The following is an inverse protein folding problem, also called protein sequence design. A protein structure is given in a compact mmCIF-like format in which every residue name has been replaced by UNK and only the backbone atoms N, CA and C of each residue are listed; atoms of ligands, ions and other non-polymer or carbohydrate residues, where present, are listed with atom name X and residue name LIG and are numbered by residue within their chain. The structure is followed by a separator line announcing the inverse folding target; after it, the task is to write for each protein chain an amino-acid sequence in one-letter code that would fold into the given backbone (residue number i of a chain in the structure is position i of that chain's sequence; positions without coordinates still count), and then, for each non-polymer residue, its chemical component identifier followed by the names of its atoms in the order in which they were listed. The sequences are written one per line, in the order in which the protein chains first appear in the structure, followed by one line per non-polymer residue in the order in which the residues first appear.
data_IF_439715584622
#
_entry.id   IF_439715584622
#
_cell.length_a   1.000
_cell.length_b   1.000
_cell.length_c   1.000
_cell.angle_alpha   90.00
_cell.angle_beta   90.00
_cell.angle_gamma   90.00
#
_symmetry.space_group_name_H-M   'P 1'
#
loop_
_entity.id
_entity.type
_entity.pdbx_description
1 polymer ?
#
# COMPACT_ATOMS: atom_id res chain seq x y z
N UNK A 1 -11.77 52.10 39.24
CA UNK A 1 -11.01 51.13 38.07
C UNK A 1 -10.29 50.07 38.25
N UNK A 2 -11.01 48.74 38.90
CA UNK A 2 -11.38 47.22 39.08
C UNK A 2 -11.81 46.80 38.23
N UNK A 3 -13.05 46.71 37.57
CA UNK A 3 -13.69 46.37 36.69
C UNK A 3 -13.73 45.37 35.32
N UNK A 4 -12.41 46.32 34.50
CA UNK A 4 -11.65 46.30 33.71
C UNK A 4 -11.03 45.00 33.52
N UNK A 5 -10.42 44.58 34.38
CA UNK A 5 -8.88 43.82 34.85
C UNK A 5 -9.67 42.25 34.88
N UNK A 6 -10.31 41.74 35.30
CA UNK A 6 -11.57 41.00 35.77
C UNK A 6 -11.99 39.96 34.33
N UNK A 7 -12.85 41.09 33.54
CA UNK A 7 -13.68 40.33 32.12
C UNK A 7 -12.34 39.92 31.11
N UNK A 8 -10.97 40.52 31.27
CA UNK A 8 -9.70 40.65 30.37
C UNK A 8 -9.50 38.50 31.05
N UNK A 9 -9.07 38.18 31.99
CA UNK A 9 -9.27 37.57 32.63
C UNK A 9 -9.77 36.40 32.75
N UNK A 10 -10.76 36.32 32.41
CA UNK A 10 -11.80 35.46 32.33
C UNK A 10 -12.02 35.25 30.53
N UNK A 11 -11.80 35.83 29.68
CA UNK A 11 -12.10 35.71 28.86
C UNK A 11 -10.11 34.64 27.83
N UNK A 12 -9.30 35.28 28.51
CA UNK A 12 -8.21 34.03 28.03
C UNK A 12 -8.35 32.95 28.81
N UNK A 13 -8.78 32.30 29.73
CA UNK A 13 -8.80 31.21 30.19
C UNK A 13 -9.96 30.06 29.41
N UNK A 14 -11.34 30.95 28.92
CA UNK A 14 -11.74 30.20 27.50
C UNK A 14 -11.12 30.01 26.48
N UNK A 15 -10.40 30.88 25.91
CA UNK A 15 -9.80 30.68 25.09
C UNK A 15 -8.78 29.90 24.69
N UNK A 16 -7.70 29.60 25.92
CA UNK A 16 -6.88 29.01 26.51
C UNK A 16 -7.10 27.15 26.45
N UNK A 17 -9.02 27.16 27.21
CA UNK A 17 -9.56 25.84 26.80
C UNK A 17 -9.66 25.15 25.72
N UNK A 18 -10.15 26.29 24.49
CA UNK A 18 -11.15 25.49 23.76
C UNK A 18 -10.01 25.08 22.92
N UNK A 19 -8.64 25.61 23.26
CA UNK A 19 -7.01 25.48 22.17
C UNK A 19 -6.58 24.27 22.69
N UNK A 20 -6.27 24.13 23.96
CA UNK A 20 -6.37 22.56 24.82
C UNK A 20 -7.41 21.86 24.40
N UNK A 21 -8.18 21.68 24.41
CA UNK A 21 -9.11 20.83 23.74
C UNK A 21 -9.20 20.53 22.59
N UNK A 22 -9.11 21.09 21.58
CA UNK A 22 -8.95 21.08 20.31
C UNK A 22 -7.38 20.45 19.63
N UNK A 23 -6.22 20.75 20.47
CA UNK A 23 -4.74 20.18 20.75
C UNK A 23 -5.09 18.38 21.28
N UNK A 24 -5.48 18.61 22.33
CA UNK A 24 -5.96 16.88 22.67
C UNK A 24 -6.76 15.89 21.58
N UNK A 25 -7.86 16.79 21.36
CA UNK A 25 -8.71 16.04 19.93
C UNK A 25 -7.75 15.69 18.78
N UNK A 26 -7.09 16.18 18.42
CA UNK A 26 -5.66 16.29 17.25
C UNK A 26 -5.04 15.27 17.49
N UNK A 27 -3.53 14.93 18.95
CA UNK A 27 -3.67 13.70 19.46
C UNK A 27 -3.62 12.89 19.14
N UNK A 28 -4.81 12.33 19.37
CA UNK A 28 -5.88 11.09 19.24
C UNK A 28 -5.62 10.45 18.38
N UNK A 29 -5.70 11.37 17.42
CA UNK A 29 -5.92 10.73 16.18
C UNK A 29 -4.70 10.59 15.19
N UNK A 30 -3.63 10.45 15.85
CA UNK A 30 -2.48 10.09 15.75
C UNK A 30 -2.05 8.65 15.24
N UNK A 31 -2.77 7.42 16.53
CA UNK A 31 -2.26 6.38 16.93
C UNK A 31 -3.40 5.20 16.11
N UNK A 32 -4.09 5.61 15.54
CA UNK A 32 -5.09 4.45 14.64
C UNK A 32 -4.51 3.53 13.20
N UNK A 33 -3.30 3.59 13.72
CA UNK A 33 -2.45 2.54 12.52
C UNK A 33 -1.81 1.73 13.37
N UNK A 34 -2.79 0.32 13.59
CA UNK A 34 -2.06 -1.01 14.38
C UNK A 34 -1.46 -1.40 13.30
N UNK A 35 -0.51 -2.34 13.95
CA UNK A 35 -0.36 -3.39 12.85
C UNK A 35 -1.12 -4.68 12.58
N UNK A 36 -2.25 -4.10 12.53
CA UNK A 36 -3.40 -5.41 12.01
C UNK A 36 -3.40 -5.63 10.56
N UNK A 37 -3.84 -6.23 10.04
CA UNK A 37 -4.26 -6.50 8.58
C UNK A 37 -5.10 -5.16 8.08
N UNK A 38 -4.90 -4.41 7.31
CA UNK A 38 -5.92 -3.54 6.62
C UNK A 38 -6.79 -4.29 6.14
N UNK A 39 -8.19 -3.18 6.39
CA UNK A 39 -9.46 -3.19 6.07
C UNK A 39 -9.93 -2.42 4.88
N UNK A 40 -10.85 -3.04 4.38
CA UNK A 40 -11.41 -1.81 3.00
C UNK A 40 -11.36 -2.53 1.52
N UNK A 41 -11.56 -1.51 0.51
CA UNK A 41 -12.04 -1.97 -0.29
C UNK A 41 -10.60 -2.84 -1.16
N UNK A 42 -10.84 -4.13 -1.51
CA UNK A 42 -9.55 -5.06 -2.05
C UNK A 42 -8.99 -5.71 -0.69
N UNK A 43 -9.25 -5.09 0.53
CA UNK A 43 -7.86 -5.72 1.35
C UNK A 43 -7.80 -7.38 2.07
N UNK A 44 -9.01 -7.63 1.88
CA UNK A 44 -9.85 -8.79 2.16
C UNK A 44 -9.26 -10.13 1.42
N UNK A 45 -8.63 -10.08 -0.01
CA UNK A 45 -8.95 -10.82 -0.86
C UNK A 45 -7.84 -11.93 -0.38
N UNK A 46 -8.22 -13.10 -0.49
CA UNK A 46 -7.37 -14.21 0.19
C UNK A 46 -6.59 -15.15 -1.16
N UNK A 47 -7.44 -14.86 -2.21
CA UNK A 47 -6.90 -15.72 -3.49
C UNK A 47 -6.56 -14.21 -4.71
N UNK A 48 -5.74 -14.28 -5.74
CA UNK A 48 -5.48 -13.26 -6.68
C UNK A 48 -6.75 -13.30 -8.14
N UNK A 49 -6.91 -12.33 -7.78
CA UNK A 49 -8.46 -12.42 -8.95
C UNK A 49 -7.83 -12.34 -10.73
N UNK A 50 -8.68 -13.36 -11.21
CA UNK A 50 -7.58 -13.50 -12.76
C UNK A 50 -7.38 -12.54 -13.74
N UNK A 51 -8.52 -11.38 -12.88
CA UNK A 51 -7.48 -9.90 -13.84
C UNK A 51 -6.13 -9.07 -13.08
N UNK A 52 -5.58 -10.43 -11.91
CA UNK A 52 -4.61 -9.42 -11.24
C UNK A 52 -3.37 -9.46 -12.14
N UNK A 53 -2.68 -8.29 -12.40
CA UNK A 53 -1.28 -8.14 -12.69
C UNK A 53 -0.27 -8.98 -12.81
N UNK A 54 0.48 -9.15 -13.68
CA UNK A 54 1.96 -10.34 -13.22
C UNK A 54 3.06 -9.39 -13.17
N UNK A 55 3.81 -10.25 -12.55
CA UNK A 55 5.58 -9.58 -12.50
C UNK A 55 6.40 -11.01 -12.33
N UNK A 56 7.81 -10.58 -12.87
CA UNK A 56 8.65 -11.72 -12.68
C UNK A 56 9.95 -11.18 -12.34
N UNK A 57 10.10 -9.54 -12.25
CA UNK A 57 11.02 -8.80 -12.25
C UNK A 57 11.44 -9.03 -10.44
N UNK A 58 10.53 -8.99 -9.67
CA UNK A 58 10.90 -8.66 -8.24
C UNK A 58 11.42 -9.95 -7.51
N UNK A 59 13.29 -10.20 -7.64
CA UNK A 59 14.05 -11.00 -7.13
C UNK A 59 13.99 -12.79 -7.05
N UNK A 60 12.86 -13.44 -6.86
CA UNK A 60 12.33 -14.81 -6.98
C UNK A 60 11.76 -15.44 -6.72
N UNK A 61 10.36 -14.73 -7.70
CA UNK A 61 9.61 -15.71 -8.47
C UNK A 61 8.61 -14.90 -8.99
N UNK A 62 7.23 -15.40 -9.69
CA UNK A 62 6.39 -14.96 -10.27
C UNK A 62 5.48 -14.43 -9.32
N UNK A 63 5.27 -13.44 -9.61
CA UNK A 63 4.10 -12.31 -8.31
C UNK A 63 2.63 -12.03 -9.03
N UNK A 64 1.56 -12.22 -8.43
CA UNK A 64 0.08 -11.37 -8.81
C UNK A 64 0.22 -10.06 -8.15
N UNK A 65 -0.46 -9.10 -8.57
CA UNK A 65 -0.73 -7.82 -7.78
C UNK A 65 -1.93 -7.20 -8.65
N UNK A 66 -3.23 -7.00 -7.69
CA UNK A 66 -4.20 -6.47 -7.54
C UNK A 66 -4.35 -5.56 -6.41
N UNK A 67 -5.24 -4.55 -7.12
CA UNK A 67 -5.58 -4.21 -8.52
C UNK A 67 -4.55 -3.71 -9.15
N UNK A 68 -4.62 -3.68 -10.77
CA UNK A 68 -3.17 -3.08 -11.15
C UNK A 68 -3.10 -1.58 -11.02
N UNK A 69 -2.15 -0.77 -11.33
CA UNK A 69 -2.09 0.49 -10.96
C UNK A 69 -2.79 1.05 -11.59
N UNK A 70 -2.72 0.90 -13.61
CA UNK A 70 -3.82 1.58 -13.64
C UNK A 70 -5.12 1.88 -13.48
N UNK A 71 -5.76 0.90 -12.49
CA UNK A 71 -7.00 0.97 -11.72
C UNK A 71 -7.03 1.65 -10.24
N UNK A 72 -5.62 2.43 -10.48
CA UNK A 72 -5.55 3.29 -9.34
C UNK A 72 -5.19 4.59 -9.17
N UNK A 73 -6.46 5.07 -9.07
CA UNK A 73 -7.03 6.83 -9.66
C UNK A 73 -6.46 7.81 -7.91
N UNK A 74 -6.10 9.07 -7.89
CA UNK A 74 -6.22 9.72 -7.26
C UNK A 74 -7.56 9.76 -6.20
N UNK A 75 -8.64 9.09 -6.39
CA UNK A 75 -9.59 9.08 -5.63
C UNK A 75 -9.96 7.61 -5.01
N UNK A 76 -9.12 7.09 -5.36
CA UNK A 76 -8.57 5.43 -4.87
C UNK A 76 -8.64 5.17 -3.75
N UNK A 77 -9.21 4.38 -2.62
CA UNK A 77 -8.89 4.55 -1.20
C UNK A 77 -9.14 2.92 -1.05
N UNK A 78 -8.15 2.20 -0.82
CA UNK A 78 -7.99 0.54 -0.33
C UNK A 78 -6.87 -0.14 -0.51
N UNK A 79 -6.77 -1.16 -0.71
CA UNK A 79 -5.74 -1.78 -0.95
C UNK A 79 -5.04 -2.41 -2.64
N UNK A 80 -3.87 -2.63 -2.39
CA UNK A 80 -3.02 -3.15 -3.86
C UNK A 80 -2.27 -4.55 -2.87
N UNK A 81 -2.59 -5.65 -3.41
CA UNK A 81 -2.57 -6.61 -2.61
C UNK A 81 -1.33 -7.46 -3.78
N UNK A 82 -0.64 -8.39 -3.18
CA UNK A 82 0.74 -8.77 -3.88
C UNK A 82 1.11 -10.11 -3.09
N UNK A 83 0.87 -11.12 -4.27
CA UNK A 83 1.01 -12.64 -4.12
C UNK A 83 2.06 -12.80 -4.55
N UNK A 84 2.93 -13.69 -3.69
CA UNK A 84 4.35 -14.55 -4.63
C UNK A 84 3.94 -16.15 -5.20
N UNK A 85 4.24 -16.51 -6.04
CA UNK A 85 4.35 -17.95 -6.51
C UNK A 85 5.12 -19.07 -5.98
N UNK A 86 4.30 -20.00 -5.13
CA UNK A 86 5.07 -20.81 -4.13
C UNK A 86 5.76 -21.75 -5.34
N UNK A 87 5.48 -22.27 -6.37
CA UNK A 87 5.52 -23.70 -7.70
C UNK A 87 6.18 -22.59 -8.96
N UNK A 88 6.85 -23.38 -9.81
CA UNK A 88 7.13 -22.82 -10.88
C UNK A 88 5.97 -23.02 -11.67
N UNK A 89 5.17 -24.01 -11.55
CA UNK A 89 3.79 -23.99 -12.08
C UNK A 89 2.62 -22.67 -12.05
N UNK A 90 2.95 -21.45 -11.39
CA UNK A 90 1.92 -20.71 -11.43
C UNK A 90 0.63 -21.13 -10.83
N UNK A 91 0.41 -22.48 -10.04
CA UNK A 91 -0.59 -23.00 -9.44
C UNK A 91 -1.03 -22.40 -8.16
N UNK A 92 -0.11 -22.40 -7.39
CA UNK A 92 0.07 -21.99 -5.69
C UNK A 92 0.67 -20.57 -5.26
N UNK A 93 -0.30 -20.12 -4.97
CA UNK A 93 -0.42 -17.89 -4.99
C UNK A 93 -0.24 -18.28 -3.31
N UNK A 94 0.49 -17.50 -2.35
CA UNK A 94 1.07 -16.69 -1.09
C UNK A 94 0.87 -15.74 -1.24
N UNK A 95 0.09 -15.10 -0.40
CA UNK A 95 0.02 -13.18 -0.12
C UNK A 95 0.90 -13.10 0.52
N UNK A 96 1.84 -12.38 -0.14
CA UNK A 96 3.04 -11.66 0.45
C UNK A 96 2.86 -10.55 1.36
N UNK A 97 2.28 -9.35 0.44
CA UNK A 97 1.78 -8.33 1.43
C UNK A 97 0.52 -7.88 0.67
N UNK A 98 -0.14 -6.60 1.72
CA UNK A 98 -1.36 -5.76 1.80
C UNK A 98 0.07 -4.29 1.52
N UNK A 99 -0.40 -3.39 0.98
CA UNK A 99 -0.73 -2.05 0.53
C UNK A 99 -1.65 -0.97 0.66
N UNK A 100 -1.98 -0.54 1.72
CA UNK A 100 -2.60 0.71 2.06
C UNK A 100 -2.73 1.44 1.62
N UNK A 101 -3.69 2.23 0.24
CA UNK A 101 -3.66 3.65 -0.36
C UNK A 101 -4.85 4.16 0.38
N UNK A 102 -4.73 5.64 0.19
CA UNK A 102 -5.76 6.84 0.28
C UNK A 102 -5.38 7.70 -0.27
N UNK A 103 -6.30 8.14 -0.79
CA UNK A 103 -6.05 9.13 -2.53
C UNK A 103 -5.07 8.66 -3.51
N UNK A 104 -5.04 7.16 -3.88
CA UNK A 104 -3.92 6.80 -4.62
C UNK A 104 -2.32 6.64 -4.08
N UNK A 105 -2.18 7.70 -3.18
CA UNK A 105 -1.46 7.37 -2.13
C UNK A 105 -1.30 6.05 -0.91
N UNK A 106 0.25 5.31 -1.04
CA UNK A 106 0.56 4.53 -0.08
C UNK A 106 0.30 5.51 1.45
N UNK A 107 -0.27 4.68 2.45
CA UNK A 107 -0.34 5.25 4.08
C UNK A 107 0.64 4.28 4.66
N UNK A 108 0.01 2.95 4.07
CA UNK A 108 0.84 1.49 5.14
C UNK A 108 0.79 0.51 4.13
N UNK A 109 1.89 -0.51 5.25
CA UNK A 109 1.92 -1.90 4.14
C UNK A 109 2.01 -2.74 5.43
N UNK A 110 1.13 -3.71 4.86
CA UNK A 110 1.36 -5.29 5.54
C UNK A 110 1.99 -6.71 5.19
N UNK A 111 2.15 -7.79 6.08
CA UNK A 111 2.96 -8.79 5.55
C UNK A 111 2.29 -9.96 6.50
N UNK A 112 1.30 -11.16 6.01
CA UNK A 112 0.95 -12.32 7.04
C UNK A 112 2.36 -12.93 7.55
N UNK A 113 3.41 -12.76 7.63
CA UNK A 113 5.04 -13.30 8.09
C UNK A 113 5.46 -12.48 7.71
N UNK A 114 7.10 -12.69 8.94
CA UNK A 114 8.21 -11.85 8.43
C UNK A 114 9.16 -12.75 7.33
N UNK A 115 8.62 -12.74 6.11
CA UNK A 115 9.35 -12.74 5.17
C UNK A 115 10.67 -11.34 5.28
N UNK A 116 11.81 -11.95 5.85
CA UNK A 116 13.13 -11.40 6.27
C UNK A 116 13.46 -9.80 6.88
N UNK A 117 11.74 -9.25 6.73
CA UNK A 117 12.06 -7.68 6.88
C UNK A 117 10.29 -7.39 7.62
N UNK A 118 9.94 -7.06 8.68
CA UNK A 118 8.82 -6.53 9.08
C UNK A 118 8.27 -5.66 8.06
N UNK A 119 7.35 -5.64 6.85
CA UNK A 119 6.44 -4.52 6.38
C UNK A 119 5.77 -4.35 7.52
N UNK A 120 5.33 -4.42 8.26
CA UNK A 120 4.26 -4.18 9.78
C UNK A 120 4.47 -2.97 10.20
N UNK A 121 5.67 -2.61 10.21
CA UNK A 121 6.11 -1.26 10.69
C UNK A 121 6.91 -0.20 10.18
N UNK A 122 5.91 -0.38 8.53
CA UNK A 122 6.11 0.78 7.77
C UNK A 122 5.16 1.82 7.35
N UNK A 123 5.39 3.00 7.95
CA UNK A 123 4.09 4.06 7.92
C UNK A 123 4.86 5.16 6.69
N UNK A 124 3.39 5.58 6.26
CA UNK A 124 3.79 6.66 5.33
C UNK A 124 3.11 7.97 5.47
N UNK A 125 3.54 9.17 4.89
CA UNK A 125 2.39 10.81 5.04
C UNK A 125 2.35 10.91 3.74
N UNK A 126 1.50 11.43 2.99
CA UNK A 126 1.66 11.65 1.54
C UNK A 126 2.39 10.71 0.68
N UNK A 127 2.56 9.58 0.97
CA UNK A 127 3.38 8.96 -0.11
C UNK A 127 5.05 8.72 0.22
N UNK A 128 5.18 9.45 1.25
CA UNK A 128 6.72 9.37 2.06
C UNK A 128 6.77 8.44 3.21
N UNK A 129 8.10 7.68 3.22
CA UNK A 129 8.57 7.02 4.94
C UNK A 129 8.65 7.64 5.68
N UNK A 130 7.53 7.43 7.03
CA UNK A 130 8.23 8.72 7.98
C UNK A 130 8.12 7.72 9.22
N UNK A 131 8.04 6.45 8.95
CA UNK A 131 8.72 5.58 9.97
C UNK A 131 8.60 4.33 9.11
N UNK A 132 9.78 3.00 9.97
CA UNK A 132 10.09 1.53 9.38
C UNK A 132 11.70 2.41 8.67
N UNK A 133 12.38 1.16 8.32
CA UNK A 133 12.92 0.71 8.06
C UNK A 133 13.33 1.12 5.97
N UNK A 134 14.13 2.22 6.12
CA UNK A 134 14.34 2.25 4.54
C UNK A 134 14.83 1.62 3.30
N UNK A 135 15.29 0.21 3.93
CA UNK A 135 15.93 -0.86 2.82
C UNK A 135 15.00 -2.04 3.23
N UNK A 136 13.89 -1.66 3.75
CA UNK A 136 12.82 -3.25 4.17
C UNK A 136 11.17 -2.47 3.92
N UNK A 137 10.95 -1.28 3.75
CA UNK A 137 10.04 -0.69 3.59
C UNK A 137 10.00 -0.48 1.93
N UNK A 138 9.07 -0.15 1.16
CA UNK A 138 8.52 -0.31 -0.07
C UNK A 138 8.73 1.55 -0.31
N UNK A 139 9.49 1.90 -1.34
CA UNK A 139 9.78 3.54 -1.82
C UNK A 139 9.19 3.65 -2.21
N UNK A 140 8.00 4.81 -1.48
CA UNK A 140 7.35 5.16 -1.90
C UNK A 140 6.43 5.60 -3.26
N UNK A 141 7.44 5.95 -4.00
CA UNK A 141 7.17 6.69 -5.57
C UNK A 141 6.72 5.20 -6.06
N UNK A 142 7.47 4.33 -5.95
CA UNK A 142 7.37 2.92 -7.12
C UNK A 142 5.56 2.55 -6.72
N UNK A 143 4.93 3.23 -5.77
CA UNK A 143 3.87 2.26 -5.23
C UNK A 143 2.18 3.63 -6.17
N UNK A 144 1.49 3.18 -6.58
CA UNK A 144 0.98 1.41 -6.78
C UNK A 144 2.11 1.19 -7.46
N UNK A 145 2.04 -0.07 -7.62
CA UNK A 145 3.17 -1.07 -7.80
C UNK A 145 2.78 -0.93 -9.15
N UNK A 146 3.01 -1.22 -10.37
CA UNK A 146 3.02 -1.54 -11.83
C UNK A 146 3.40 -2.86 -12.28
N UNK A 147 2.05 -3.26 -12.84
CA UNK A 147 2.20 -4.63 -13.66
C UNK A 147 2.05 -4.95 -15.20
N UNK A 148 2.77 -5.83 -15.13
CA UNK A 148 1.81 -6.61 -16.82
C UNK A 148 0.74 -7.05 -16.91
N UNK A 149 -0.28 -6.94 -18.13
CA UNK A 149 -1.39 -7.38 -17.77
C UNK A 149 -1.51 -9.34 -17.71
N UNK A 150 -2.68 -9.52 -17.18
CA UNK A 150 -3.01 -10.75 -17.03
C UNK A 150 -2.38 -11.80 -18.07
N UNK A 151 -2.25 -12.87 -17.85
CA UNK A 151 -1.25 -13.95 -18.84
C UNK A 151 -0.31 -13.75 -19.54
N UNK A 152 0.59 -12.34 -19.10
CA UNK A 152 1.91 -12.22 -19.64
C UNK A 152 2.52 -13.40 -19.23
N UNK A 153 2.70 -13.72 -18.28
CA UNK A 153 3.85 -14.83 -17.40
C UNK A 153 3.60 -15.95 -18.34
N UNK A 154 2.30 -16.72 -19.06
CA UNK A 154 2.05 -17.56 -19.18
C UNK A 154 2.57 -17.52 -20.73
N UNK A 155 2.69 -16.18 -21.66
CA UNK A 155 2.84 -15.82 -22.83
C UNK A 155 4.33 -15.96 -23.00
N UNK A 156 4.66 -15.20 -22.05
CA UNK A 156 6.73 -15.16 -21.99
C UNK A 156 6.92 -16.67 -21.99
N UNK A 157 6.13 -17.47 -20.82
CA UNK A 157 7.06 -18.77 -20.82
C UNK A 157 7.20 -19.47 -22.18
N UNK A 158 5.58 -19.49 -22.75
CA UNK A 158 5.38 -20.15 -24.21
C UNK A 158 6.64 -19.78 -25.36
N UNK A 159 6.90 -18.46 -24.92
CA UNK A 159 7.67 -17.83 -26.41
C UNK A 159 8.76 -18.72 -25.88
N UNK A 160 9.76 -18.31 -24.68
CA UNK A 160 10.73 -19.09 -24.36
C UNK A 160 11.08 -20.82 -24.71
N UNK A 161 10.11 -21.39 -24.56
CA UNK A 161 10.30 -22.57 -25.12
C UNK A 161 9.57 -22.91 -26.63
N UNK A 162 9.01 -22.28 -27.23
CA UNK A 162 9.01 -22.08 -28.75
C UNK A 162 9.80 -20.56 -29.02
N UNK A 163 11.07 -21.04 -29.93
CA UNK A 163 11.38 -20.43 -30.46
C UNK A 163 11.32 -19.64 -31.85
N UNK A 164 10.42 -20.15 -32.04
CA UNK A 164 9.61 -19.38 -33.49
C UNK A 164 8.05 -18.45 -32.85
N UNK A 165 7.64 -18.17 -31.98
CA UNK A 165 7.00 -17.55 -31.48
C UNK A 165 7.44 -16.17 -31.61
N UNK A 166 7.03 -14.97 -31.53
CA UNK A 166 6.95 -13.87 -31.26
C UNK A 166 6.91 -13.30 -29.51
N UNK A 167 7.97 -12.68 -29.25
CA UNK A 167 7.83 -12.05 -27.94
C UNK A 167 6.66 -11.24 -27.42
N UNK A 168 6.30 -11.40 -26.89
CA UNK A 168 4.96 -10.53 -26.20
C UNK A 168 4.79 -9.27 -26.06
N UNK A 169 4.80 -8.42 -26.76
CA UNK A 169 5.86 -6.77 -26.74
C UNK A 169 4.60 -6.06 -25.55
N UNK A 170 3.40 -6.19 -25.93
CA UNK A 170 2.32 -5.53 -25.06
C UNK A 170 2.79 -6.13 -23.36
N UNK A 171 3.59 -7.15 -23.16
CA UNK A 171 3.51 -6.97 -22.18
C UNK A 171 4.81 -6.72 -21.08
N UNK A 172 5.81 -6.22 -21.90
CA UNK A 172 6.23 -5.30 -21.57
C UNK A 172 6.20 -3.53 -21.05
N UNK A 173 4.49 -3.67 -21.39
CA UNK A 173 3.94 -2.62 -20.98
C UNK A 173 3.32 -2.23 -19.41
N UNK A 174 4.29 -1.94 -18.60
CA UNK A 174 3.70 -2.25 -17.08
C UNK A 174 3.12 -1.23 -16.86
N UNK A 175 2.03 -0.76 -16.21
CA UNK A 175 0.43 0.05 -16.15
C UNK A 175 -0.01 -0.46 -14.73
#
# INVERSE_FOLDING_TARGET
MQSIHKKSVRAMNKRLKIFVIAFSIWLVAINVFGSDRPIGQNCEISKPPNDSGEDSHMYAGAFKIFPRAKHIDPNYSGCQIIWVSKSESLENWELMAILSLENGKLIGSWSPKEIGASFNECKYVDGKLVSGDNNRCYQSEAVPLKSMRPGCLSDLLKASYDKTMPLPKDCFNYE
#
